data_IF_505140569756
#
_entry.id   IF_505140569756
#
_cell.length_a   1.000
_cell.length_b   1.000
_cell.length_c   1.000
_cell.angle_alpha   90.00
_cell.angle_beta   90.00
_cell.angle_gamma   90.00
#
_symmetry.space_group_name_H-M   'P 1'
#
loop_
_entity.id
_entity.type
_entity.pdbx_description
1 polymer ?
#
# COMPACT_ATOMS: atom_id res chain seq x y z
N UNK A 1 -14.02 14.83 15.68
CA UNK A 1 -12.98 14.19 15.82
C UNK A 1 -11.70 15.43 15.58
N UNK A 2 -10.61 15.42 15.81
CA UNK A 2 -9.37 16.21 16.07
C UNK A 2 -8.79 15.54 14.70
N UNK A 3 -9.01 16.04 13.68
CA UNK A 3 -8.08 15.94 12.68
C UNK A 3 -6.73 15.51 12.43
N UNK A 4 -5.88 16.29 13.63
CA UNK A 4 -4.54 15.76 14.05
C UNK A 4 -4.23 14.32 14.90
N UNK A 5 -5.43 14.45 15.29
CA UNK A 5 -5.26 12.37 16.01
C UNK A 5 -5.75 11.57 15.17
N UNK A 6 -6.48 12.17 14.12
CA UNK A 6 -6.57 11.02 12.81
C UNK A 6 -4.99 10.92 12.09
N UNK A 7 -4.57 11.95 11.72
CA UNK A 7 -3.43 11.91 10.97
C UNK A 7 -1.98 10.99 11.74
N UNK A 8 -2.13 11.36 13.02
CA UNK A 8 -1.16 10.52 13.90
C UNK A 8 -1.62 9.09 13.99
N UNK A 9 -2.86 8.89 13.74
CA UNK A 9 -2.79 7.52 13.91
C UNK A 9 -2.87 6.76 12.88
N UNK A 10 -3.09 7.60 11.50
CA UNK A 10 -2.55 7.12 10.17
C UNK A 10 -0.94 6.87 10.28
N UNK A 11 0.24 8.16 10.50
CA UNK A 11 0.77 7.79 10.73
C UNK A 11 1.71 6.60 11.47
N UNK A 12 1.04 6.14 13.14
CA UNK A 12 1.46 5.01 13.46
C UNK A 12 0.92 3.76 12.43
N UNK A 13 -0.23 3.66 11.95
CA UNK A 13 -1.17 2.22 11.02
C UNK A 13 -0.47 1.98 9.85
N UNK A 14 0.73 2.86 9.44
CA UNK A 14 1.74 2.77 8.23
C UNK A 14 3.41 2.60 8.96
N UNK A 15 3.61 2.35 10.28
CA UNK A 15 4.71 1.71 10.65
C UNK A 15 4.51 0.07 10.60
N UNK A 16 4.01 -0.07 10.20
CA UNK A 16 3.97 -2.22 10.50
C UNK A 16 4.06 -2.46 9.24
N UNK A 17 4.10 -1.98 8.05
CA UNK A 17 4.58 -2.44 6.80
C UNK A 17 5.80 -1.88 6.58
N UNK A 18 5.98 -0.67 7.04
CA UNK A 18 7.33 0.24 6.96
C UNK A 18 8.49 -0.18 7.69
N UNK A 19 7.95 -1.02 8.91
CA UNK A 19 9.31 -1.62 9.55
C UNK A 19 10.15 -3.10 9.29
N UNK A 20 9.18 -3.76 8.20
CA UNK A 20 9.64 -4.94 7.35
C UNK A 20 10.82 -4.59 6.26
N UNK A 21 10.58 -3.20 5.67
CA UNK A 21 11.10 -2.64 4.55
C UNK A 21 12.50 -2.85 4.70
N UNK A 22 13.15 -1.90 5.48
CA UNK A 22 14.99 -2.27 5.65
C UNK A 22 15.10 -3.75 5.99
N UNK A 23 14.60 -4.79 6.09
CA UNK A 23 15.27 -6.32 5.95
C UNK A 23 14.94 -6.89 4.73
N UNK A 24 13.77 -6.21 4.21
CA UNK A 24 13.74 -6.80 2.38
C UNK A 24 14.62 -5.93 1.56
N UNK A 25 14.93 -4.96 2.32
CA UNK A 25 16.24 -3.91 1.20
C UNK A 25 17.52 -4.70 1.76
N UNK A 26 17.47 -4.92 3.00
CA UNK A 26 19.19 -5.74 3.21
C UNK A 26 19.74 -7.11 2.43
N UNK A 27 17.96 -7.81 2.61
CA UNK A 27 18.36 -8.89 1.70
C UNK A 27 18.61 -9.22 0.12
N UNK A 28 17.24 -7.94 -0.33
CA UNK A 28 17.30 -7.68 -2.14
C UNK A 28 19.30 -6.91 -2.40
N UNK A 29 19.33 -6.07 -1.18
CA UNK A 29 21.05 -5.36 -1.44
C UNK A 29 22.23 -6.59 -1.84
N UNK A 30 21.67 -7.38 -0.71
CA UNK A 30 23.13 -8.93 -0.66
C UNK A 30 22.88 -9.72 -1.68
N UNK A 31 21.47 -9.76 -2.00
CA UNK A 31 21.74 -11.03 -3.04
C UNK A 31 21.35 -10.53 -4.61
N UNK A 32 21.09 -9.09 -4.73
CA UNK A 32 20.76 -8.30 -6.03
C UNK A 32 22.18 -7.92 -6.73
N UNK A 33 23.16 -7.35 -5.57
CA UNK A 33 24.44 -6.91 -5.85
C UNK A 33 25.69 -7.81 -6.47
N UNK A 34 25.91 -7.47 -7.40
CA UNK A 34 26.96 -8.40 -7.96
C UNK A 34 28.23 -8.70 -7.12
N UNK A 35 28.39 -7.28 -6.43
CA UNK A 35 29.61 -6.82 -6.33
C UNK A 35 29.51 -8.23 -5.10
N UNK A 36 29.04 -7.89 -3.84
CA UNK A 36 28.51 -8.99 -2.54
C UNK A 36 27.68 -10.32 -2.75
N UNK A 37 27.19 -10.68 -3.79
CA UNK A 37 26.54 -11.89 -4.58
C UNK A 37 27.96 -12.31 -4.39
N UNK A 38 29.11 -12.55 -5.30
CA UNK A 38 30.74 -12.91 -5.02
C UNK A 38 30.60 -14.27 -4.29
N UNK A 39 30.92 -13.08 -3.16
CA UNK A 39 30.82 -14.19 -1.58
C UNK A 39 29.97 -14.94 -1.00
N UNK A 40 28.70 -15.04 -1.76
CA UNK A 40 27.80 -16.06 -1.66
C UNK A 40 27.51 -17.13 -2.42
N UNK A 41 27.29 -18.36 -2.19
CA UNK A 41 27.04 -19.19 -3.57
C UNK A 41 25.66 -18.90 -3.95
N UNK A 42 25.88 -19.20 -5.42
CA UNK A 42 25.10 -18.22 -6.61
C UNK A 42 23.22 -18.64 -5.95
N UNK A 43 22.75 -19.79 -5.71
CA UNK A 43 21.41 -20.25 -5.02
C UNK A 43 21.31 -19.07 -3.81
N UNK A 44 22.51 -19.06 -2.65
CA UNK A 44 22.37 -18.26 -1.48
C UNK A 44 21.56 -16.99 -2.17
N UNK A 45 22.21 -16.23 -2.76
CA UNK A 45 22.44 -14.87 -3.10
C UNK A 45 20.82 -15.19 -3.90
N UNK A 46 20.49 -15.97 -5.24
CA UNK A 46 18.89 -15.58 -5.18
C UNK A 46 17.94 -15.84 -4.64
N UNK A 47 18.29 -16.66 -3.38
CA UNK A 47 17.43 -17.28 -1.95
C UNK A 47 16.66 -15.49 -1.58
N UNK A 48 18.15 -15.15 -1.53
CA UNK A 48 18.12 -13.32 -0.52
C UNK A 48 17.22 -12.95 -1.61
N UNK A 49 17.75 -12.51 -2.93
CA UNK A 49 16.88 -11.33 -3.88
C UNK A 49 15.71 -11.57 -4.21
N UNK A 50 15.23 -12.83 -4.14
CA UNK A 50 13.95 -13.46 -4.22
C UNK A 50 12.69 -13.04 -2.99
N UNK A 51 13.64 -12.95 -1.94
CA UNK A 51 12.93 -12.87 -0.50
C UNK A 51 12.67 -11.34 -0.34
N UNK A 52 13.80 -10.59 -0.54
CA UNK A 52 13.49 -9.34 -0.51
C UNK A 52 12.38 -8.80 -1.50
N UNK A 53 12.46 -9.56 -2.27
CA UNK A 53 11.03 -9.12 -3.63
C UNK A 53 9.93 -9.13 -3.20
N UNK A 54 10.18 -10.31 -2.98
CA UNK A 54 8.48 -10.79 -2.59
C UNK A 54 7.75 -9.68 -1.49
N UNK A 55 8.53 -9.00 -0.58
CA UNK A 55 8.36 -8.17 0.47
C UNK A 55 7.63 -7.14 -0.25
N UNK A 56 8.42 -6.18 -1.36
CA UNK A 56 8.44 -5.12 -2.10
C UNK A 56 7.20 -5.80 -2.91
N UNK A 57 7.30 -6.93 -3.80
CA UNK A 57 6.31 -6.94 -4.46
C UNK A 57 4.50 -7.28 -4.23
N UNK A 58 4.17 -7.17 -2.77
CA UNK A 58 3.68 -7.34 -2.34
C UNK A 58 2.79 -5.99 -1.07
N UNK A 59 3.91 -4.94 -1.13
CA UNK A 59 3.90 -3.32 -0.48
C UNK A 59 2.88 -2.93 -0.29
N UNK A 60 2.02 -2.89 -1.30
CA UNK A 60 0.65 -2.55 -1.74
C UNK A 60 -0.45 -3.29 -0.36
N UNK A 61 -0.49 -4.73 -0.72
CA UNK A 61 -0.94 -5.68 -0.02
C UNK A 61 -0.61 -5.33 2.11
N UNK A 62 0.62 -5.37 1.89
CA UNK A 62 1.08 -5.26 3.34
C UNK A 62 0.65 -3.46 3.98
N UNK A 63 0.22 -2.59 3.23
CA UNK A 63 -0.34 -1.33 3.53
C UNK A 63 -1.53 -1.56 3.61
N UNK A 64 -2.40 -1.96 3.03
CA UNK A 64 -3.65 -2.35 2.92
C UNK A 64 -4.05 -2.98 4.09
N UNK A 65 -3.74 -4.36 4.57
CA UNK A 65 -3.16 -4.72 6.22
C UNK A 65 -3.22 -3.81 7.38
N UNK A 66 -2.25 -3.46 7.07
CA UNK A 66 -1.53 -2.69 8.15
C UNK A 66 -2.44 -1.18 8.34
N UNK A 67 -2.38 -0.72 7.29
CA UNK A 67 -3.37 0.60 7.68
C UNK A 67 -5.12 0.11 8.11
N UNK A 68 -5.56 -1.24 8.23
CA UNK A 68 -6.76 -1.78 8.25
C UNK A 68 -6.48 -2.07 10.33
N UNK A 69 -5.17 -3.01 10.32
CA UNK A 69 -5.05 -2.82 11.46
C UNK A 69 -4.84 -2.01 12.75
N UNK A 70 -4.31 -0.79 12.48
CA UNK A 70 -3.78 0.08 13.22
C UNK A 70 -5.07 1.11 12.77
N UNK A 71 -6.23 1.16 12.22
CA UNK A 71 -7.59 1.90 12.53
C UNK A 71 -8.49 0.91 13.45
N UNK A 72 -7.85 -0.63 13.24
CA UNK A 72 -8.88 -1.41 14.26
C UNK A 72 -8.93 -1.79 15.86
N UNK A 73 -7.44 -1.42 16.13
CA UNK A 73 -7.19 -2.19 17.45
C UNK A 73 -6.44 -3.39 16.89
N UNK A 74 -6.14 -3.41 15.73
CA UNK A 74 -5.09 -4.76 15.40
C UNK A 74 -6.01 -5.90 15.59
N UNK A 75 -7.43 -6.02 14.65
CA UNK A 75 -8.06 -7.21 14.80
C UNK A 75 -7.71 -7.97 13.48
N UNK A 76 -7.77 -8.78 13.77
CA UNK A 76 -7.26 -9.59 12.61
C UNK A 76 -8.48 -9.71 11.53
N UNK A 77 -9.87 -9.67 11.55
CA UNK A 77 -10.54 -10.03 10.69
C UNK A 77 -10.73 -8.67 9.73
N UNK A 78 -10.59 -7.29 10.42
CA UNK A 78 -10.36 -6.28 9.59
C UNK A 78 -8.70 -6.40 8.60
N UNK A 79 -7.74 -6.84 9.14
CA UNK A 79 -6.49 -7.22 8.34
C UNK A 79 -6.86 -8.00 7.11
N UNK A 80 -7.34 -9.25 7.57
CA UNK A 80 -8.25 -9.99 6.95
C UNK A 80 -9.08 -9.84 5.55
N UNK A 81 -10.01 -8.71 5.56
CA UNK A 81 -10.92 -8.33 4.73
C UNK A 81 -10.09 -6.61 3.92
N UNK A 82 -9.34 -6.66 4.74
CA UNK A 82 -8.63 -5.42 3.57
C UNK A 82 -7.91 -5.96 3.05
N UNK A 83 -7.01 -7.32 3.08
CA UNK A 83 -6.43 -7.82 2.61
C UNK A 83 -7.20 -8.48 1.28
N UNK A 84 -7.88 -9.00 1.64
CA UNK A 84 -9.31 -9.77 0.62
C UNK A 84 -9.64 -8.37 -0.53
N UNK A 85 -10.16 -7.21 0.44
CA UNK A 85 -10.58 -6.06 -0.74
C UNK A 85 -9.55 -5.38 -1.34
N UNK A 86 -8.27 -5.31 -1.11
CA UNK A 86 -7.56 -5.35 -2.03
C UNK A 86 -7.08 -6.02 -3.18
N UNK A 87 -7.07 -6.81 -2.96
CA UNK A 87 -7.15 -8.38 -4.32
C UNK A 87 -8.17 -8.40 -5.31
N UNK A 88 -9.46 -8.37 -4.49
CA UNK A 88 -10.67 -7.63 -5.28
C UNK A 88 -10.46 -6.45 -6.07
N UNK A 89 -10.36 -5.48 -5.72
CA UNK A 89 -10.08 -4.14 -6.03
C UNK A 89 -9.12 -4.24 -7.16
N UNK A 90 -7.98 -4.87 -7.25
CA UNK A 90 -6.74 -5.11 -7.90
C UNK A 90 -7.38 -5.87 -9.52
N UNK A 91 -8.24 -7.28 -9.12
CA UNK A 91 -8.49 -8.33 -10.03
C UNK A 91 -9.71 -7.10 -10.95
N UNK A 92 -10.59 -6.44 -10.37
CA UNK A 92 -11.63 -5.38 -10.81
C UNK A 92 -10.88 -4.31 -11.79
N UNK A 93 -10.03 -3.56 -11.04
CA UNK A 93 -9.04 -2.64 -12.02
C UNK A 93 -8.43 -2.82 -12.97
N UNK A 94 -8.48 -4.27 -13.21
CA UNK A 94 -7.61 -5.12 -14.44
C UNK A 94 -8.42 -5.33 -15.59
N UNK A 95 -9.39 -5.39 -15.42
CA UNK A 95 -10.61 -5.60 -16.30
C UNK A 95 -11.27 -3.96 -16.57
N UNK A 96 -11.62 -3.40 -16.01
CA UNK A 96 -12.51 -2.40 -16.14
C UNK A 96 -11.22 -0.84 -16.29
N UNK A 97 -10.31 -0.91 -15.82
CA UNK A 97 -9.08 -0.03 -16.23
C UNK A 97 -7.77 -0.45 -16.72
N UNK A 98 -7.39 -1.57 -17.77
CA UNK A 98 -6.38 -2.48 -17.81
C UNK A 98 -4.96 -1.42 -18.07
N UNK A 99 -3.86 -1.70 -17.55
CA UNK A 99 -2.88 -1.22 -17.12
C UNK A 99 -2.86 -0.39 -16.08
N UNK A 100 -3.78 0.07 -15.50
CA UNK A 100 -3.95 0.96 -14.18
C UNK A 100 -3.06 0.29 -12.72
N UNK A 101 -2.35 0.90 -12.59
CA UNK A 101 -1.33 0.36 -11.29
C UNK A 101 -1.55 1.31 -10.47
N UNK A 102 -2.31 1.03 -9.05
CA UNK A 102 -2.26 2.20 -7.79
C UNK A 102 -1.49 1.90 -6.81
N UNK A 103 -0.53 1.11 -7.17
CA UNK A 103 0.56 1.23 -6.13
C UNK A 103 0.39 1.04 -4.70
N UNK A 104 1.17 1.83 -4.25
CA UNK A 104 0.68 1.40 -2.18
C UNK A 104 -0.31 2.41 -2.23
N UNK A 105 -0.47 3.61 -3.15
CA UNK A 105 -1.98 4.40 -2.46
C UNK A 105 -3.22 3.21 -2.84
N UNK A 106 -3.24 2.11 -3.84
CA UNK A 106 -4.39 1.67 -3.67
C UNK A 106 -4.49 0.62 -2.51
N UNK A 107 -3.34 0.19 -2.14
CA UNK A 107 -3.54 -0.52 -0.78
C UNK A 107 -3.77 0.09 0.52
N UNK A 108 -3.63 1.78 0.58
CA UNK A 108 -3.94 2.88 2.15
C UNK A 108 -5.37 2.68 1.49
N UNK A 109 -5.85 3.18 0.33
CA UNK A 109 -7.24 3.34 0.82
C UNK A 109 -8.69 2.38 0.68
N UNK A 110 -7.66 0.63 0.45
CA UNK A 110 -8.40 -0.28 0.95
C UNK A 110 -8.49 -0.66 2.37
N UNK A 111 -7.16 -0.59 2.80
CA UNK A 111 -6.95 -0.45 4.46
C UNK A 111 -7.88 0.48 5.07
N UNK A 112 -8.15 1.75 4.50
CA UNK A 112 -9.10 2.63 4.99
C UNK A 112 -10.66 1.88 5.06
N UNK A 113 -10.90 1.56 3.43
CA UNK A 113 -12.33 1.42 3.52
C UNK A 113 -12.39 0.00 4.74
N UNK A 114 -11.57 -0.77 4.27
CA UNK A 114 -11.83 -2.23 5.34
C UNK A 114 -12.30 -1.60 6.97
N UNK A 115 -11.56 -0.48 7.25
CA UNK A 115 -11.07 -0.31 8.43
C UNK A 115 -12.74 0.27 9.29
N UNK A 116 -13.07 1.23 8.00
CA UNK A 116 -14.22 1.78 7.92
C UNK A 116 -15.40 0.94 7.95
N UNK A 117 -15.59 -0.26 7.20
CA UNK A 117 -16.57 -0.98 7.27
C UNK A 117 -16.34 -1.95 8.47
N UNK A 118 -15.13 -2.19 9.14
CA UNK A 118 -14.99 -2.97 10.07
C UNK A 118 -15.81 -2.36 11.33
N UNK A 119 -15.23 -1.59 11.67
CA UNK A 119 -15.75 -0.11 13.00
C UNK A 119 -17.36 -0.29 12.58
N UNK A 120 -17.97 -0.03 11.35
CA UNK A 120 -19.40 -0.10 11.43
C UNK A 120 -19.95 -1.12 11.57
N UNK A 121 -19.59 -2.58 10.79
CA UNK A 121 -20.64 -3.62 11.14
C UNK A 121 -20.11 -4.92 11.71
N UNK A 122 -18.87 -4.95 12.39
CA UNK A 122 -18.55 -6.10 12.88
C UNK A 122 -18.85 -6.55 14.09
N UNK A 123 -20.40 -6.10 14.65
CA UNK A 123 -21.15 -5.94 15.78
C UNK A 123 -23.06 -5.97 14.82
N UNK A 124 -22.84 -6.21 13.63
CA UNK A 124 -24.42 -6.35 13.33
C UNK A 124 -24.96 -7.84 13.34
N UNK A 125 -26.36 -7.45 13.27
CA UNK A 125 -26.64 -8.55 13.71
C UNK A 125 -27.39 -8.35 12.43
N UNK A 126 -27.90 -10.13 11.72
CA UNK A 126 -28.77 -10.35 10.58
C UNK A 126 -29.86 -11.08 11.09
N UNK A 127 -30.63 -11.36 10.73
CA UNK A 127 -32.22 -12.28 10.91
C UNK A 127 -31.03 -13.76 10.30
N UNK A 128 -32.18 -14.50 11.57
CA UNK A 128 -31.81 -16.14 11.93
C UNK A 128 -31.75 -17.15 10.80
N UNK A 129 -31.82 -16.62 9.66
CA UNK A 129 -31.42 -17.46 8.34
C UNK A 129 -29.98 -17.02 7.42
N UNK A 130 -29.98 -15.81 8.06
CA UNK A 130 -27.82 -14.92 7.97
C UNK A 130 -27.19 -15.47 8.87
N UNK A 131 -28.29 -16.06 9.74
CA UNK A 131 -27.30 -15.53 11.30
C UNK A 131 -25.86 -15.88 11.52
N UNK A 132 -24.92 -17.03 10.36
CA UNK A 132 -23.88 -17.28 10.13
C UNK A 132 -22.83 -15.94 9.71
N UNK A 133 -23.34 -15.19 8.80
CA UNK A 133 -22.67 -13.76 8.42
C UNK A 133 -22.70 -12.91 9.50
N UNK A 134 -23.25 -13.08 10.70
CA UNK A 134 -23.57 -11.88 11.65
C UNK A 134 -21.88 -11.43 12.23
N UNK A 135 -22.04 -10.58 12.43
CA UNK A 135 -20.75 -9.88 13.46
C UNK A 135 -19.68 -9.41 12.40
N UNK A 136 -18.49 -10.15 12.76
CA UNK A 136 -17.33 -9.74 12.04
C UNK A 136 -17.05 -10.60 11.00
N UNK A 137 -17.63 -12.00 10.93
CA UNK A 137 -17.79 -12.21 9.31
C UNK A 137 -18.07 -11.90 8.15
N UNK A 138 -19.38 -11.13 8.91
CA UNK A 138 -19.96 -10.01 7.27
C UNK A 138 -19.06 -8.79 7.07
N UNK A 139 -17.65 -8.46 7.06
CA UNK A 139 -16.83 -7.28 7.19
C UNK A 139 -16.00 -7.90 6.03
N UNK A 140 -15.83 -9.09 5.89
CA UNK A 140 -14.92 -9.47 4.45
C UNK A 140 -15.58 -9.32 3.61
N UNK A 141 -16.96 -9.99 3.60
CA UNK A 141 -17.85 -9.84 2.49
C UNK A 141 -18.28 -7.94 2.26
N UNK A 142 -18.86 -7.60 2.70
CA UNK A 142 -18.70 -6.20 2.65
C UNK A 142 -18.18 -5.64 1.94
N UNK A 143 -16.43 -5.74 2.35
CA UNK A 143 -14.93 -4.96 1.98
C UNK A 143 -15.04 -5.76 0.52
N UNK A 144 -14.99 -6.96 0.41
CA UNK A 144 -15.37 -7.19 -1.32
C UNK A 144 -16.38 -6.42 -2.13
N UNK A 145 -17.24 -6.17 -1.78
CA UNK A 145 -18.31 -5.75 -2.63
C UNK A 145 -17.86 -4.32 -2.27
N UNK A 146 -17.33 -3.68 -1.43
CA UNK A 146 -17.19 -1.99 -1.50
C UNK A 146 -15.64 -1.92 -2.47
N UNK A 147 -14.88 -3.06 -2.30
CA UNK A 147 -13.86 -3.05 -3.35
C UNK A 147 -14.13 -2.94 -5.15
N UNK A 148 -15.11 -3.45 -5.61
CA UNK A 148 -15.53 -3.48 -6.80
C UNK A 148 -16.09 -1.91 -6.93
N UNK A 149 -17.39 -1.24 -6.11
CA UNK A 149 -17.26 0.13 -6.23
C UNK A 149 -16.04 1.14 -6.54
N UNK A 150 -15.03 1.14 -4.96
CA UNK A 150 -13.93 1.66 -5.36
C UNK A 150 -12.94 1.59 -6.33
N UNK A 151 -13.07 -0.07 -7.25
CA UNK A 151 -12.21 0.11 -8.66
C UNK A 151 -12.97 0.55 -9.53
N UNK A 152 -14.31 1.12 -9.69
CA UNK A 152 -14.76 1.49 -10.87
C UNK A 152 -14.54 2.99 -10.57
N UNK A 153 -14.56 3.76 -9.19
CA UNK A 153 -14.02 4.81 -9.07
C UNK A 153 -12.80 4.96 -9.62
N UNK A 154 -11.97 4.21 -8.71
CA UNK A 154 -10.40 4.65 -9.21
C UNK A 154 -10.05 4.32 -11.05
N UNK A 155 -10.89 3.47 -11.46
CA UNK A 155 -11.19 3.32 -12.86
C UNK A 155 -10.77 4.55 -13.49
N UNK A 156 -11.82 5.92 -12.84
CA UNK A 156 -11.65 6.91 -13.63
C UNK A 156 -10.66 8.05 -13.09
N UNK A 157 -10.93 7.85 -11.70
CA UNK A 157 -9.91 9.14 -10.92
C UNK A 157 -8.44 8.66 -10.96
N UNK A 158 -7.89 7.66 -11.00
CA UNK A 158 -6.33 7.10 -10.96
C UNK A 158 -5.88 7.77 -12.17
N UNK A 159 -6.54 7.30 -13.54
CA UNK A 159 -5.99 7.66 -14.67
C UNK A 159 -5.45 9.30 -15.36
N UNK A 160 -5.87 10.85 -14.37
CA UNK A 160 -5.63 11.48 -15.12
C UNK A 160 -4.19 12.00 -13.41
N UNK A 161 -4.55 10.80 -12.07
CA UNK A 161 -3.39 10.98 -11.18
C UNK A 161 -2.32 10.70 -11.80
N UNK A 162 -2.33 9.17 -12.26
CA UNK A 162 -1.21 8.51 -12.97
C UNK A 162 -0.35 9.30 -13.78
N UNK A 163 -1.18 9.85 -14.71
CA UNK A 163 -0.90 11.08 -15.59
C UNK A 163 0.27 11.55 -14.83
N UNK A 164 -0.21 12.29 -13.78
CA UNK A 164 0.26 13.47 -13.18
C UNK A 164 1.69 13.16 -12.55
N UNK A 165 1.52 11.73 -12.36
CA UNK A 165 3.03 11.38 -11.31
C UNK A 165 3.65 11.01 -12.25
N UNK A 166 3.22 10.20 -13.75
CA UNK A 166 4.00 9.74 -14.77
C UNK A 166 5.26 11.22 -15.33
N UNK A 167 4.15 12.23 -15.45
CA UNK A 167 5.03 13.21 -15.61
C UNK A 167 6.16 14.23 -14.99
N UNK A 168 5.27 14.14 -13.31
CA UNK A 168 6.29 14.33 -12.53
C UNK A 168 7.50 13.76 -12.03
N UNK A 169 7.56 12.43 -12.59
CA UNK A 169 8.46 11.76 -12.26
C UNK A 169 9.62 11.81 -13.17
N UNK A 170 9.30 12.04 -14.01
CA UNK A 170 9.87 12.39 -15.68
C UNK A 170 10.34 13.27 -15.49
N UNK A 171 9.87 14.88 -15.41
CA UNK A 171 10.42 16.00 -14.77
C UNK A 171 11.28 15.84 -13.68
N UNK A 172 10.90 15.14 -12.27
CA UNK A 172 12.32 14.94 -11.60
C UNK A 172 13.37 14.00 -11.99
N UNK A 173 13.74 13.03 -12.96
CA UNK A 173 14.37 12.49 -13.19
C UNK A 173 15.32 12.68 -13.95
N UNK A 174 14.87 13.90 -15.48
CA UNK A 174 15.97 14.30 -16.35
C UNK A 174 15.73 15.79 -16.54
N UNK A 175 14.51 16.30 -15.84
CA UNK A 175 14.72 18.13 -16.17
C UNK A 175 15.80 19.16 -15.07
N UNK A 176 15.07 18.51 -13.83
CA UNK A 176 15.76 18.79 -12.86
C UNK A 176 15.62 18.68 -11.71
N UNK A 177 17.12 17.25 -11.63
CA UNK A 177 16.92 16.73 -10.57
C UNK A 177 17.94 17.29 -8.81
N UNK A 178 18.08 18.28 -9.12
CA UNK A 178 18.71 19.10 -7.68
C UNK A 178 17.21 19.62 -7.07
N UNK A 179 16.04 20.25 -8.03
CA UNK A 179 15.31 21.30 -7.44
C UNK A 179 13.92 19.91 -6.86
N UNK A 180 14.19 19.03 -7.47
CA UNK A 180 13.52 18.20 -7.41
C UNK A 180 14.05 16.96 -5.84
N UNK A 181 15.13 17.17 -5.85
CA UNK A 181 15.69 16.79 -4.42
C UNK A 181 15.78 17.66 -3.25
N UNK A 182 15.62 19.38 -3.60
CA UNK A 182 15.16 19.95 -2.76
C UNK A 182 13.82 20.18 -2.17
N UNK A 183 12.72 19.71 -2.99
CA UNK A 183 11.28 19.68 -2.57
C UNK A 183 11.06 18.85 -2.16
N UNK A 184 11.66 17.87 -2.36
CA UNK A 184 11.46 16.29 -1.85
C UNK A 184 11.87 16.47 -0.10
N UNK A 185 13.09 17.48 -0.06
CA UNK A 185 13.75 17.32 1.57
C UNK A 185 12.77 18.06 2.49
N UNK A 186 12.02 19.19 1.79
CA UNK A 186 11.35 20.58 1.91
C UNK A 186 10.54 19.61 2.88
N UNK A 187 9.32 19.21 2.07
CA UNK A 187 8.29 18.03 2.06
C UNK A 187 8.54 17.41 3.05
N UNK A 188 9.34 16.19 3.51
CA UNK A 188 9.97 15.03 4.09
C UNK A 188 9.86 15.87 5.36
N UNK A 189 10.48 16.84 5.40
CA UNK A 189 11.30 17.35 7.38
C UNK A 189 9.60 18.33 7.40
N UNK A 190 8.79 18.47 6.49
CA UNK A 190 7.14 18.91 6.86
C UNK A 190 6.68 18.16 7.63
N UNK A 191 6.51 16.68 6.88
CA UNK A 191 5.95 15.78 7.31
C UNK A 191 6.14 14.74 8.49
N UNK A 192 7.29 15.04 8.96
CA UNK A 192 7.84 14.35 10.18
C UNK A 192 7.21 14.27 11.31
N UNK A 193 6.59 15.39 11.59
CA UNK A 193 5.77 16.07 12.97
C UNK A 193 4.35 15.53 12.99
N UNK A 194 4.05 14.80 11.74
CA UNK A 194 2.98 14.25 11.62
C UNK A 194 3.11 12.39 11.21
N UNK A 195 4.41 11.95 11.22
CA UNK A 195 4.70 10.71 10.67
C UNK A 195 4.20 10.46 9.58
N UNK A 196 3.60 11.73 8.80
CA UNK A 196 3.33 11.36 7.49
C UNK A 196 4.09 10.95 6.42
N UNK A 197 5.51 11.54 6.76
CA UNK A 197 6.78 10.81 5.37
C UNK A 197 7.22 10.20 5.24
N UNK A 198 7.16 9.07 6.04
CA UNK A 198 6.69 7.67 5.41
C UNK A 198 5.80 7.58 4.33
N UNK A 199 4.74 7.74 3.97
CA UNK A 199 3.80 7.74 3.24
C UNK A 199 4.10 8.94 1.84
N UNK A 200 4.90 9.66 1.70
CA UNK A 200 5.72 10.59 0.99
C UNK A 200 6.98 10.05 0.44
N UNK A 201 7.23 9.15 1.57
CA UNK A 201 8.68 8.37 0.95
C UNK A 201 8.22 7.21 -0.10
N UNK A 202 6.87 6.97 -0.08
CA UNK A 202 6.95 5.66 -0.76
C UNK A 202 6.67 5.62 -2.36
N UNK A 203 6.07 7.30 -2.60
CA UNK A 203 5.97 7.04 -4.42
C UNK A 203 7.28 7.29 -4.87
N UNK A 204 8.15 7.96 -4.52
CA UNK A 204 9.74 8.40 -4.02
C UNK A 204 10.55 7.24 -4.45
N UNK A 205 10.68 6.00 -3.58
CA UNK A 205 11.17 4.88 -3.26
C UNK A 205 10.37 3.89 -4.24
N UNK A 206 9.62 3.96 -4.60
CA UNK A 206 9.11 2.30 -5.30
C UNK A 206 8.19 2.66 -6.66
N UNK A 207 7.60 3.92 -6.71
CA UNK A 207 7.04 4.24 -7.81
C UNK A 207 7.97 5.54 -9.10
N UNK A 208 8.77 6.15 -8.29
CA UNK A 208 9.49 6.89 -9.31
C UNK A 208 10.71 5.62 -9.84
N UNK A 209 10.57 5.61 -11.07
CA UNK A 209 12.08 4.75 -11.59
C UNK A 209 11.17 3.37 -11.95
N UNK A 210 10.09 2.95 -12.00
CA UNK A 210 9.03 1.83 -12.92
C UNK A 210 9.05 2.40 -14.33
N UNK A 211 10.35 2.12 -15.08
CA UNK A 211 10.25 2.08 -16.38
C UNK A 211 9.91 0.89 -16.88
N UNK A 212 8.27 0.80 -17.52
CA UNK A 212 8.08 -0.13 -18.27
C UNK A 212 8.67 -0.55 -19.16
N UNK A 213 9.31 -1.52 -19.36
CA UNK A 213 10.08 -2.08 -20.56
C UNK A 213 9.13 -2.31 -21.84
N UNK A 214 8.94 -1.54 -22.52
CA UNK A 214 8.13 -1.45 -23.65
C UNK A 214 8.80 -2.89 -24.76
#
# INVERSE_FOLDING_TARGET
MNIFGTMQKMGRSLMLPVACMPAAGILLGIGGNSEVAKFLPDIVAQVMSEAGLGVFANMSLLFAIGVALGFTKNDGVAALAAGLGYLTMVRVLGVVAPGTETGVFGGVIMGLVAAQLFNKYHTIQLPTYLGFFGGKRFVPIVTSLAACVVAGILAVIWQPIGAGIAAFSEWAAYQSPEVAFGIYGIVERSLIPFGLHHIWNAPFFYEVGQFTTA
#
